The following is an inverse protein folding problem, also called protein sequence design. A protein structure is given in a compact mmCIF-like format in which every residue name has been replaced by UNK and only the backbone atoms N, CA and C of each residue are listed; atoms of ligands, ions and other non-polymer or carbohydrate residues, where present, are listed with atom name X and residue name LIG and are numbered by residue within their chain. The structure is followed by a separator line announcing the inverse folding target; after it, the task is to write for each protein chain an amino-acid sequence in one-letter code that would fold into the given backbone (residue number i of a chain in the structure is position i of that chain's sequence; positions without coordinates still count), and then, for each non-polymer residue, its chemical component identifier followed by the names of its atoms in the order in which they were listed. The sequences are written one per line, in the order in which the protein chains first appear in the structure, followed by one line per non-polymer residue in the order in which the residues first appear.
data_IF_251634377932
#
_entry.id   IF_251634377932
#
_cell.length_a   1.000
_cell.length_b   1.000
_cell.length_c   1.000
_cell.angle_alpha   90.00
_cell.angle_beta   90.00
_cell.angle_gamma   90.00
#
_symmetry.space_group_name_H-M   'P 1'
#
loop_
_entity.id
_entity.type
_entity.pdbx_description
1 polymer ?
#
# COMPACT_ATOMS: atom_id res chain seq x y z
N UNK A 1 -9.26 0.39 5.55
CA UNK A 1 -9.01 1.73 7.00
C UNK A 1 -7.28 2.37 6.91
N UNK A 2 -7.60 3.65 6.57
CA UNK A 2 -6.22 4.22 6.43
C UNK A 2 -5.34 4.08 7.97
N UNK A 3 -4.30 3.71 7.76
CA UNK A 3 -3.43 3.64 8.88
C UNK A 3 -2.83 5.26 9.47
N UNK A 4 -3.09 5.88 8.76
CA UNK A 4 -2.91 7.30 9.26
C UNK A 4 -3.57 8.31 9.70
N UNK A 5 -3.41 9.25 10.75
CA UNK A 5 -4.18 10.67 11.19
C UNK A 5 -3.61 11.59 11.11
N UNK A 6 -3.53 12.79 9.92
CA UNK A 6 -4.41 12.67 8.83
C UNK A 6 -4.35 11.52 7.84
N UNK A 7 -5.40 11.18 6.84
CA UNK A 7 -5.04 10.06 5.99
C UNK A 7 -3.60 10.63 4.87
N UNK A 8 -3.03 9.53 4.90
CA UNK A 8 -1.61 9.44 3.98
C UNK A 8 -1.83 8.29 2.88
N UNK A 9 -1.92 8.97 1.05
CA UNK A 9 -2.30 7.89 0.33
C UNK A 9 -1.12 8.37 -0.56
N UNK A 10 -0.82 7.54 -1.53
CA UNK A 10 0.12 7.21 -2.50
C UNK A 10 -0.67 7.64 -4.01
N UNK A 11 -0.32 8.58 -4.68
CA UNK A 11 -0.78 9.48 -5.83
C UNK A 11 -0.42 8.30 -7.71
N UNK A 12 -1.04 8.23 -8.16
CA UNK A 12 -0.34 7.39 -9.29
C UNK A 12 -0.22 5.78 -9.45
N UNK A 13 -0.43 5.06 -8.35
CA UNK A 13 -0.31 3.57 -8.53
C UNK A 13 -2.04 3.21 -8.69
N UNK A 14 -1.99 1.99 -9.60
CA UNK A 14 -2.91 1.22 -10.09
C UNK A 14 -3.01 -0.21 -9.42
N UNK A 15 -3.66 -0.98 -8.84
CA UNK A 15 -3.59 -2.30 -8.14
C UNK A 15 -5.15 -3.07 -9.07
N UNK A 16 -4.22 -3.74 -9.52
CA UNK A 16 -5.53 -4.64 -10.23
C UNK A 16 -5.44 -6.18 -9.29
N UNK A 17 -6.72 -6.20 -8.71
CA UNK A 17 -6.60 -7.58 -8.30
C UNK A 17 -6.67 -8.72 -9.46
N UNK A 18 -5.84 -9.51 -8.97
CA UNK A 18 -5.07 -11.09 -9.31
C UNK A 18 -3.83 -11.08 -9.75
N UNK A 19 -3.05 -9.73 -9.46
CA UNK A 19 -1.70 -9.56 -9.44
C UNK A 19 -1.25 -10.32 -8.17
N UNK A 20 -0.08 -10.38 -8.41
CA UNK A 20 1.06 -11.42 -7.54
C UNK A 20 1.06 -10.16 -6.80
N UNK A 21 0.90 -11.01 -5.23
CA UNK A 21 1.19 -10.02 -3.93
C UNK A 21 2.71 -9.62 -3.54
N UNK A 22 3.40 -10.07 -4.36
CA UNK A 22 4.79 -9.41 -4.29
C UNK A 22 4.90 -8.09 -5.35
N UNK A 23 4.07 -8.22 -6.11
CA UNK A 23 4.34 -7.36 -7.31
C UNK A 23 3.74 -6.02 -7.02
N UNK A 24 2.01 -6.39 -6.46
CA UNK A 24 1.43 -5.21 -5.45
C UNK A 24 2.06 -4.70 -4.25
N UNK A 25 3.16 -5.48 -3.21
CA UNK A 25 3.55 -4.57 -2.36
C UNK A 25 4.87 -4.12 -3.05
N UNK A 26 5.64 -4.44 -3.84
CA UNK A 26 6.67 -4.04 -4.47
C UNK A 26 6.27 -2.80 -5.32
N UNK A 27 5.07 -2.79 -6.29
CA UNK A 27 4.36 -1.15 -6.75
C UNK A 27 3.99 -0.40 -5.74
N UNK A 28 3.93 -0.25 -4.22
CA UNK A 28 3.15 0.32 -3.61
C UNK A 28 4.44 1.00 -2.66
N UNK A 29 5.44 0.23 -2.62
CA UNK A 29 6.94 0.72 -2.59
C UNK A 29 7.61 1.72 -2.79
N UNK A 30 7.53 1.21 -3.86
CA UNK A 30 8.30 1.89 -5.39
C UNK A 30 7.49 3.30 -4.96
N UNK A 31 6.32 3.87 -5.02
CA UNK A 31 5.31 4.55 -5.53
C UNK A 31 5.60 5.64 -3.85
N UNK A 32 4.97 4.85 -2.74
CA UNK A 32 5.19 5.45 -2.02
C UNK A 32 7.05 6.38 -1.62
N UNK A 33 7.79 5.77 -2.19
CA UNK A 33 9.50 6.23 -1.88
C UNK A 33 9.84 7.32 -2.73
N UNK A 34 8.89 7.10 -3.94
CA UNK A 34 9.21 8.58 -5.00
C UNK A 34 8.57 9.63 -4.04
N UNK A 35 7.54 9.58 -3.43
CA UNK A 35 6.64 10.22 -2.95
C UNK A 35 6.94 10.98 -1.33
N UNK A 36 7.98 10.50 -1.04
CA UNK A 36 8.67 11.42 0.04
C UNK A 36 8.35 10.60 1.55
N UNK A 37 7.34 8.73 1.22
CA UNK A 37 7.06 8.17 2.10
C UNK A 37 8.37 8.06 3.36
N UNK A 38 8.23 7.95 4.40
CA UNK A 38 9.47 7.36 5.67
C UNK A 38 8.98 5.71 4.94
N UNK A 39 10.88 5.14 5.54
CA UNK A 39 10.50 3.87 5.27
C UNK A 39 9.59 3.00 6.34
N UNK A 40 9.71 3.72 7.45
CA UNK A 40 8.80 3.32 8.56
C UNK A 40 7.24 3.25 8.25
N UNK A 41 7.01 4.24 7.43
CA UNK A 41 5.25 4.51 6.89
C UNK A 41 5.12 3.47 6.02
N UNK A 42 6.03 3.38 4.97
CA UNK A 42 6.19 2.27 4.25
C UNK A 42 6.05 1.14 4.68
N UNK A 43 7.49 0.37 5.63
CA UNK A 43 6.61 -0.86 6.54
C UNK A 43 5.54 -1.20 7.57
N UNK A 44 5.03 0.15 7.91
CA UNK A 44 4.21 -0.27 8.66
C UNK A 44 2.75 -1.04 7.58
N UNK A 45 2.54 -0.33 6.20
CA UNK A 45 1.35 -0.48 5.57
C UNK A 45 1.79 -1.82 5.28
N UNK A 46 3.31 -2.37 4.55
CA UNK A 46 3.42 -3.81 3.79
C UNK A 46 2.95 -4.62 4.86
N UNK A 47 3.42 -4.38 6.65
CA UNK A 47 3.47 -5.07 7.72
C UNK A 47 1.72 -5.42 7.81
N UNK A 48 1.21 -4.34 7.53
CA UNK A 48 -0.61 -4.64 7.54
C UNK A 48 -1.17 -5.11 6.75
N UNK A 49 -1.05 -5.13 5.46
CA UNK A 49 -1.44 -5.94 4.27
C UNK A 49 -0.92 -7.41 4.24
N UNK A 50 0.29 -7.76 4.75
CA UNK A 50 0.87 -8.95 4.94
C UNK A 50 0.16 -9.80 5.98
N UNK A 51 -0.78 -9.49 6.91
CA UNK A 51 -1.37 -9.96 8.25
C UNK A 51 -2.39 -10.57 7.86
N UNK A 52 -3.06 -10.60 6.44
CA UNK A 52 -4.43 -11.04 5.98
C UNK A 52 -3.97 -12.27 4.65
N UNK A 53 -5.64 -12.37 4.25
CA UNK A 53 -5.51 -12.91 3.02
C UNK A 53 -4.89 -12.10 1.34
N UNK A 54 -4.87 -12.71 0.42
CA UNK A 54 -5.27 -11.81 -1.09
C UNK A 54 -5.81 -10.53 -0.85
N UNK A 55 -7.19 -10.70 -0.46
CA UNK A 55 -8.34 -9.87 -0.56
C UNK A 55 -7.71 -8.79 0.93
N UNK A 56 -7.32 -9.32 1.57
CA UNK A 56 -7.08 -7.70 2.79
C UNK A 56 -5.94 -7.33 2.53
N UNK A 57 -4.92 -8.18 1.85
CA UNK A 57 -3.74 -7.00 0.92
C UNK A 57 -4.31 -5.91 0.11
N UNK A 58 -4.89 -6.42 -0.72
CA UNK A 58 -5.47 -5.25 -1.69
C UNK A 58 -6.19 -4.41 -1.22
N UNK A 59 -7.40 -4.80 -0.46
CA UNK A 59 -8.01 -3.94 0.54
C UNK A 59 -6.70 -3.09 1.69
N UNK A 60 -6.05 -2.83 1.96
CA UNK A 60 -4.57 -2.44 2.91
C UNK A 60 -4.23 -1.33 1.96
N UNK A 61 -3.71 -1.92 0.79
CA UNK A 61 -3.02 -1.09 -0.31
C UNK A 61 -3.96 0.10 -0.42
N UNK A 62 -5.18 -0.07 -1.19
CA UNK A 62 -6.27 0.39 -1.96
C UNK A 62 -6.98 1.29 -0.63
N UNK A 63 -6.88 1.31 0.44
CA UNK A 63 -6.80 2.49 1.55
C UNK A 63 -6.11 3.56 1.60
N UNK A 64 -4.79 3.14 0.95
CA UNK A 64 -3.42 3.99 1.10
C UNK A 64 -2.81 4.15 -0.37
N UNK A 65 -3.84 4.20 -1.63
CA UNK A 65 -3.88 4.87 -2.67
C UNK A 65 -4.88 5.78 -2.99
N UNK A 66 -4.42 7.21 -3.60
CA UNK A 66 -5.57 8.11 -4.10
C UNK A 66 -5.63 7.46 -5.70
N UNK A 67 -7.45 7.56 -5.81
CA UNK A 67 -7.82 7.20 -7.01
C UNK A 67 -8.04 8.62 -7.74
#
# INVERSE_FOLDING_TARGET
MNLFNPPKQVKGVSIRFGENPFVLLSLFFRQAKNQNWSQQEITHVLDKAKKGNYAHLVKTLRAHIHH
#
